data_IF_338603314899
#
_entry.id   IF_338603314899
#
_cell.length_a   1.000
_cell.length_b   1.000
_cell.length_c   1.000
_cell.angle_alpha   90.00
_cell.angle_beta   90.00
_cell.angle_gamma   90.00
#
_symmetry.space_group_name_H-M   'P 1'
#
loop_
_entity.id
_entity.type
_entity.pdbx_description
1 polymer ?
#
# COMPACT_ATOMS: atom_id res chain seq x y z
N UNK A 1 -27.39 -10.22 9.73
CA UNK A 1 -26.37 -10.28 9.09
C UNK A 1 -25.91 -10.07 8.17
N UNK A 2 -27.00 -9.28 7.06
CA UNK A 2 -26.89 -9.05 5.94
C UNK A 2 -25.82 -7.20 5.24
N UNK A 3 -25.67 -6.74 6.33
CA UNK A 3 -24.97 -5.57 6.99
C UNK A 3 -23.42 -5.34 6.84
N UNK A 4 -23.23 -6.39 7.36
CA UNK A 4 -21.60 -6.51 7.62
C UNK A 4 -20.86 -6.81 6.23
N UNK A 5 -21.34 -7.35 5.11
CA UNK A 5 -21.10 -7.75 4.29
C UNK A 5 -20.12 -6.80 3.36
N UNK A 6 -21.03 -5.75 3.17
CA UNK A 6 -20.57 -4.11 2.42
C UNK A 6 -19.08 -4.11 2.70
N UNK A 7 -18.97 -4.08 4.48
CA UNK A 7 -17.82 -2.97 5.55
C UNK A 7 -16.90 -4.21 5.05
N UNK A 8 -16.90 -5.38 4.66
CA UNK A 8 -15.91 -6.67 4.58
C UNK A 8 -15.17 -6.74 3.46
N UNK A 9 -15.80 -6.11 2.54
CA UNK A 9 -15.52 -5.75 0.76
C UNK A 9 -14.78 -4.79 0.68
N UNK A 10 -15.34 -3.54 1.34
CA UNK A 10 -14.45 -2.32 1.32
C UNK A 10 -13.10 -2.82 2.05
N UNK A 11 -13.15 -3.39 3.31
CA UNK A 11 -11.78 -3.77 3.95
C UNK A 11 -10.82 -4.45 3.26
N UNK A 12 -11.33 -5.32 2.73
CA UNK A 12 -10.50 -6.53 1.72
C UNK A 12 -9.63 -5.21 0.59
N UNK A 13 -10.45 -4.39 -0.08
CA UNK A 13 -10.00 -3.50 -1.27
C UNK A 13 -8.85 -2.48 -0.60
N UNK A 14 -9.25 -2.05 1.00
CA UNK A 14 -8.51 -0.88 1.45
C UNK A 14 -6.97 -1.63 1.66
N UNK A 15 -6.88 -2.76 2.05
CA UNK A 15 -5.94 -3.73 2.17
C UNK A 15 -5.03 -4.17 0.75
N UNK A 16 -5.85 -4.19 -0.41
CA UNK A 16 -5.36 -4.59 -1.53
C UNK A 16 -4.74 -3.36 -2.05
N UNK A 17 -5.72 -2.48 -2.19
CA UNK A 17 -5.15 -1.19 -2.73
C UNK A 17 -3.51 -0.85 -1.77
N UNK A 18 -3.49 -0.84 -0.49
CA UNK A 18 -2.20 -0.30 0.55
C UNK A 18 -1.30 -1.50 0.01
N UNK A 19 -1.66 -2.42 -0.48
CA UNK A 19 -0.49 -3.52 -0.49
C UNK A 19 0.25 -3.33 -2.01
N UNK A 20 -0.62 -2.64 -2.50
CA UNK A 20 0.07 -2.60 -4.43
C UNK A 20 0.60 -1.18 -4.09
N UNK A 21 0.46 -0.46 -3.04
CA UNK A 21 0.84 1.16 -3.27
C UNK A 21 2.08 1.27 -2.88
N UNK A 22 1.86 0.21 -1.61
CA UNK A 22 3.33 0.36 -0.76
C UNK A 22 4.25 -0.91 -1.66
N UNK A 23 3.72 -1.53 -2.59
CA UNK A 23 4.87 -2.50 -3.46
C UNK A 23 5.24 -1.17 -4.59
N UNK A 24 4.58 -0.62 -5.10
CA UNK A 24 4.73 0.31 -6.02
C UNK A 24 6.05 1.58 -5.56
N UNK A 25 5.62 2.16 -4.36
CA UNK A 25 6.41 2.63 -3.34
C UNK A 25 7.85 2.22 -3.27
N UNK A 26 7.99 1.32 -2.69
CA UNK A 26 9.39 0.31 -2.38
C UNK A 26 9.97 0.26 -3.67
N UNK A 27 9.41 -0.15 -4.63
CA UNK A 27 10.33 -0.39 -6.15
C UNK A 27 10.94 0.53 -6.36
N UNK A 28 10.05 1.67 -6.65
CA UNK A 28 10.60 2.93 -6.28
C UNK A 28 11.68 3.91 -5.47
N UNK A 29 11.75 3.16 -4.42
CA UNK A 29 12.37 3.38 -3.51
C UNK A 29 14.16 3.06 -3.63
N UNK A 30 13.71 1.08 -3.73
CA UNK A 30 14.86 0.41 -4.77
C UNK A 30 15.77 1.11 -5.70
N UNK A 31 15.12 1.46 -6.82
CA UNK A 31 15.69 1.82 -8.50
C UNK A 31 16.12 3.36 -7.68
N UNK A 32 15.47 3.88 -6.59
CA UNK A 32 16.44 5.35 -6.46
C UNK A 32 17.68 5.44 -5.77
N UNK A 33 18.44 4.44 -5.33
CA UNK A 33 19.61 3.70 -4.72
C UNK A 33 20.66 4.04 -6.27
N UNK A 34 20.05 3.65 -7.33
CA UNK A 34 21.34 3.41 -8.84
C UNK A 34 21.43 4.97 -8.95
N UNK A 35 20.93 6.12 -8.28
CA UNK A 35 20.97 7.61 -8.68
C UNK A 35 21.21 8.39 -7.39
N UNK A 36 20.71 7.99 -5.74
CA UNK A 36 21.27 8.30 -4.83
C UNK A 36 21.69 7.91 -3.80
N UNK A 37 22.82 8.31 -3.13
CA UNK A 37 23.36 7.62 -1.60
C UNK A 37 22.21 8.05 -0.67
N UNK A 38 21.77 6.80 -0.22
CA UNK A 38 20.83 6.78 0.98
C UNK A 38 21.14 5.92 1.65
N UNK A 39 20.73 6.11 2.97
CA UNK A 39 20.89 4.71 4.45
C UNK A 39 20.07 3.60 3.80
N UNK A 40 19.75 2.75 4.71
CA UNK A 40 18.92 1.70 4.71
C UNK A 40 17.78 2.31 6.03
N UNK A 41 17.02 1.49 5.16
CA UNK A 41 15.36 1.68 6.16
C UNK A 41 15.29 0.38 7.13
N UNK A 42 15.35 0.28 7.89
CA UNK A 42 15.64 -0.76 9.46
C UNK A 42 14.03 -0.60 9.75
N UNK A 43 13.88 -1.63 10.56
CA UNK A 43 12.93 -1.69 11.77
C UNK A 43 12.81 -1.85 12.97
N UNK A 44 14.58 -1.89 13.49
CA UNK A 44 15.32 -1.55 14.91
C UNK A 44 15.47 -0.36 14.76
N UNK A 45 16.21 0.17 16.21
CA UNK A 45 16.64 1.32 16.04
C UNK A 45 17.76 1.56 14.83
N UNK A 46 17.62 2.85 14.18
CA UNK A 46 18.63 3.10 13.13
C UNK A 46 20.26 3.72 13.60
N UNK A 47 21.02 3.08 12.75
CA UNK A 47 22.40 3.10 13.52
C UNK A 47 23.40 4.31 12.11
N UNK A 48 24.07 4.90 12.32
CA UNK A 48 24.73 5.96 11.55
C UNK A 48 23.53 6.50 10.69
N UNK A 49 23.87 6.27 9.39
CA UNK A 49 23.25 6.97 8.61
C UNK A 49 21.54 6.30 8.31
N UNK A 50 21.58 4.86 8.80
CA UNK A 50 20.28 4.61 8.79
C UNK A 50 19.11 5.38 8.64
N UNK A 51 17.78 5.10 8.03
CA UNK A 51 16.49 5.44 8.36
C UNK A 51 15.52 4.52 9.21
N UNK A 52 14.73 4.82 9.79
CA UNK A 52 13.87 4.13 10.33
C UNK A 52 12.54 4.05 9.45
N UNK A 53 11.79 2.81 9.71
CA UNK A 53 10.41 2.77 8.12
C UNK A 53 9.96 3.44 9.00
N UNK A 54 8.69 3.64 7.72
CA UNK A 54 7.03 4.93 7.83
C UNK A 54 6.55 3.66 8.96
N UNK A 55 5.70 4.58 9.71
CA UNK A 55 4.73 3.94 10.75
C UNK A 55 3.98 2.86 10.05
N UNK A 56 3.28 3.63 9.35
CA UNK A 56 2.22 3.28 8.44
C UNK A 56 2.64 2.47 7.04
N UNK A 57 3.67 1.69 7.06
CA UNK A 57 4.35 1.32 6.01
C UNK A 57 4.60 2.14 4.74
N UNK A 58 4.25 3.04 4.34
CA UNK A 58 3.64 4.58 3.43
C UNK A 58 4.36 5.97 3.94
N UNK A 59 5.09 6.62 2.96
CA UNK A 59 5.26 7.63 3.48
C UNK A 59 3.69 8.53 3.81
N UNK A 60 3.85 9.59 4.71
CA UNK A 60 3.00 10.37 5.65
C UNK A 60 1.97 10.84 3.88
N UNK A 61 2.75 11.75 3.48
CA UNK A 61 1.76 12.18 2.26
C UNK A 61 1.27 11.00 1.27
N UNK A 62 1.06 9.83 1.09
CA UNK A 62 0.03 8.25 1.04
C UNK A 62 -0.86 8.15 2.03
N UNK A 63 0.15 7.45 2.70
CA UNK A 63 -0.87 7.37 4.07
C UNK A 63 -1.59 8.25 4.70
N UNK A 64 -1.88 9.11 4.76
CA UNK A 64 -2.89 10.02 5.17
C UNK A 64 -4.23 10.17 4.18
N UNK A 65 -3.77 10.71 3.03
CA UNK A 65 -4.64 10.93 2.07
C UNK A 65 -5.48 9.60 1.86
N UNK A 66 -5.07 8.55 1.96
CA UNK A 66 -5.15 6.81 2.01
C UNK A 66 -6.48 6.27 3.26
N UNK A 67 -5.61 6.73 4.13
CA UNK A 67 -6.68 6.51 5.56
C UNK A 67 -7.96 7.35 5.66
N UNK A 68 -8.12 9.16 5.20
CA UNK A 68 -8.91 9.55 5.41
C UNK A 68 -9.99 9.24 4.16
N UNK A 69 -9.54 9.03 3.23
CA UNK A 69 -10.16 7.87 1.59
C UNK A 69 -11.02 6.86 2.21
N UNK A 70 -9.96 6.34 3.17
CA UNK A 70 -10.55 4.90 3.26
C UNK A 70 -11.83 5.26 4.39
N UNK A 71 -11.76 6.11 5.13
CA UNK A 71 -12.53 6.52 6.36
C UNK A 71 -14.00 6.77 6.14
N UNK A 72 -13.69 8.12 4.79
CA UNK A 72 -14.89 8.38 3.58
C UNK A 72 -15.98 7.25 3.09
N UNK A 73 -15.22 6.40 2.50
CA UNK A 73 -15.63 5.23 2.03
C UNK A 73 -16.48 4.23 2.85
N UNK A 74 -16.00 3.97 3.91
CA UNK A 74 -16.61 3.48 4.72
C UNK A 74 -17.87 3.91 5.65
N UNK A 75 -17.51 5.36 6.04
CA UNK A 75 -19.16 5.92 6.14
C UNK A 75 -19.84 6.47 4.72
N UNK A 76 -19.51 6.42 3.75
CA UNK A 76 -20.61 6.45 2.08
C UNK A 76 -21.28 4.86 2.08
N UNK A 77 -20.75 4.25 2.08
CA UNK A 77 -21.41 2.69 2.10
C UNK A 77 -22.06 2.29 3.66
N UNK A 78 -21.96 2.96 4.74
CA UNK A 78 -22.98 2.77 5.78
C UNK A 78 -23.82 3.66 5.66
N UNK A 79 -24.02 4.81 4.70
CA UNK A 79 -24.96 5.54 4.30
C UNK A 79 -25.85 5.25 3.26
N UNK A 80 -25.35 4.52 2.31
CA UNK A 80 -25.94 3.89 1.17
C UNK A 80 -26.62 2.81 1.34
N UNK A 81 -26.46 1.58 2.56
CA UNK A 81 -27.48 0.60 2.80
C UNK A 81 -27.66 0.72 4.35
N UNK A 82 -29.19 0.63 4.81
CA UNK A 82 -29.11 0.95 6.02
C UNK A 82 -30.67 0.05 6.64
N UNK A 83 -30.37 -0.28 7.38
CA UNK A 83 -31.41 -1.50 7.89
C UNK A 83 -32.48 -0.27 8.92
N UNK A 84 -33.87 -0.39 8.15
CA UNK A 84 -34.90 0.80 8.80
C UNK A 84 -36.03 -0.84 9.80
N UNK A 85 -36.35 -0.46 10.29
CA UNK A 85 -37.71 -1.33 11.20
C UNK A 85 -38.41 -0.47 10.70
N UNK A 86 -39.87 -1.05 10.40
CA UNK A 86 -40.99 -0.08 10.47
C UNK A 86 -42.15 -0.68 11.63
N UNK A 87 -42.37 0.03 12.50
CA UNK A 87 -43.50 -0.84 13.81
C UNK A 87 -44.32 0.22 13.52
N UNK A 88 -45.71 -0.63 13.33
CA UNK A 88 -47.21 -0.30 13.22
C UNK A 88 -47.40 0.12 14.48
N UNK A 89 -48.39 1.37 14.55
CA UNK A 89 -49.42 0.91 15.64
C UNK A 89 -50.65 1.76 14.97
N UNK A 90 -51.97 1.53 15.65
CA UNK A 90 -52.71 2.23 16.05
C UNK A 90 -53.11 3.19 16.27
N UNK A 91 -54.33 3.86 15.91
CA UNK A 91 -54.76 5.12 16.15
C UNK A 91 -54.72 5.45 17.66
N UNK A 92 -54.53 4.59 18.88
CA UNK A 92 -54.90 4.89 19.83
C UNK A 92 -53.00 4.94 20.28
N UNK A 93 -52.49 4.74 19.86
CA UNK A 93 -51.03 4.66 19.70
C UNK A 93 -50.57 2.80 20.79
N UNK A 94 -51.52 2.21 19.85
CA UNK A 94 -51.06 0.86 20.63
C UNK A 94 -50.22 0.08 19.30
N UNK A 95 -48.95 -0.76 19.85
CA UNK A 95 -48.52 -1.63 19.02
C UNK A 95 -49.89 -2.37 17.93
N UNK A 96 -49.88 -2.46 16.43
CA UNK A 96 -51.02 -2.78 15.96
C UNK A 96 -50.93 -3.04 14.88
N UNK A 97 -51.92 -4.49 14.52
CA UNK A 97 -51.94 -4.85 13.35
C UNK A 97 -52.75 -4.62 12.56
N UNK A 98 -52.13 -4.30 11.42
CA UNK A 98 -53.22 -3.75 10.66
C UNK A 98 -53.41 -4.14 8.94
N UNK A 99 -52.86 -6.00 9.45
CA UNK A 99 -53.53 -7.28 8.77
C UNK A 99 -54.70 -8.06 9.28
N UNK A 100 -56.19 -7.46 8.89
CA UNK A 100 -57.28 -8.15 9.26
C UNK A 100 -57.21 -9.62 8.98
N UNK A 101 -55.84 -10.57 8.39
CA UNK A 101 -55.74 -12.01 8.26
C UNK A 101 -54.88 -12.72 9.50
N UNK A 102 -54.27 -11.92 9.70
CA UNK A 102 -53.05 -11.98 10.36
C UNK A 102 -52.52 -11.29 11.52
N UNK A 103 -52.97 -11.83 13.70
CA UNK A 103 -53.21 -11.04 13.99
C UNK A 103 -51.15 -10.76 15.19
N UNK A 104 -50.46 -11.03 14.11
CA UNK A 104 -48.60 -11.42 14.60
C UNK A 104 -48.03 -10.35 14.21
N UNK A 105 -48.33 -9.97 13.38
CA UNK A 105 -46.96 -8.77 12.65
C UNK A 105 -46.82 -7.36 13.07
N UNK A 106 -45.98 -7.43 13.99
CA UNK A 106 -46.14 -5.90 15.09
C UNK A 106 -45.14 -5.10 14.33
N UNK A 107 -44.11 -5.23 13.29
CA UNK A 107 -43.11 -4.72 12.21
C UNK A 107 -42.47 -5.25 11.12
N UNK A 108 -41.86 -5.00 10.53
CA UNK A 108 -40.87 -6.08 9.45
C UNK A 108 -39.65 -4.86 9.40
N UNK A 109 -38.26 -5.76 9.05
CA UNK A 109 -37.53 -4.93 9.28
C UNK A 109 -37.14 -5.28 7.61
N UNK A 110 -36.83 -4.04 7.01
CA UNK A 110 -36.14 -3.99 5.65
C UNK A 110 -34.75 -3.24 5.31
N UNK A 111 -34.20 -3.44 4.28
CA UNK A 111 -32.97 -2.65 3.92
C UNK A 111 -33.87 -1.39 3.04
N UNK A 112 -33.10 -0.58 3.58
CA UNK A 112 -33.30 1.03 2.86
C UNK A 112 -32.09 1.18 2.04
N UNK A 113 -32.25 2.00 1.22
CA UNK A 113 -31.19 2.52 0.06
C UNK A 113 -31.29 4.04 -0.31
N UNK A 114 -30.13 4.57 -0.37
CA UNK A 114 -29.82 5.89 -0.65
C UNK A 114 -29.27 6.04 -1.63
N UNK A 115 -29.80 6.44 -3.22
CA UNK A 115 -28.93 6.53 -3.95
C UNK A 115 -28.17 7.51 -4.62
N UNK A 116 -27.78 8.86 -4.07
CA UNK A 116 -27.02 9.43 -3.95
C UNK A 116 -25.82 9.50 -3.47
N UNK A 117 -25.82 8.19 -1.81
CA UNK A 117 -24.79 7.93 -1.39
C UNK A 117 -24.03 6.66 -2.30
N UNK A 118 -25.32 5.87 -2.78
CA UNK A 118 -24.60 4.99 -3.63
C UNK A 118 -23.68 5.35 -4.76
N UNK A 119 -24.09 6.59 -5.69
CA UNK A 119 -23.54 7.33 -6.27
C UNK A 119 -22.26 7.73 -6.37
N UNK A 120 -22.41 8.51 -5.15
CA UNK A 120 -21.04 8.67 -4.14
C UNK A 120 -19.75 7.64 -3.81
N UNK A 121 -20.45 6.79 -3.60
CA UNK A 121 -19.27 5.49 -3.87
C UNK A 121 -18.66 4.86 -4.76
N UNK A 122 -19.50 4.60 -5.60
CA UNK A 122 -18.88 4.64 -7.17
C UNK A 122 -18.25 5.53 -7.64
N UNK A 123 -18.34 6.96 -7.35
CA UNK A 123 -17.23 8.00 -7.96
C UNK A 123 -15.79 7.74 -7.24
N UNK A 124 -16.24 7.99 -5.69
CA UNK A 124 -14.71 7.60 -4.81
C UNK A 124 -14.41 6.61 -5.25
N UNK A 125 -14.70 5.36 -5.55
CA UNK A 125 -14.18 3.92 -5.71
C UNK A 125 -13.65 3.63 -7.24
N UNK A 126 -14.31 4.87 -8.65
CA UNK A 126 -13.98 4.95 -9.32
C UNK A 126 -12.37 5.47 -9.35
N UNK A 127 -12.59 6.57 -9.00
CA UNK A 127 -11.47 7.45 -8.70
C UNK A 127 -10.04 7.25 -7.84
N UNK A 128 -9.89 6.05 -7.36
CA UNK A 128 -9.38 5.46 -6.52
C UNK A 128 -8.90 4.61 -7.24
N UNK A 129 -9.63 3.70 -7.91
CA UNK A 129 -9.24 2.58 -9.02
C UNK A 129 -8.21 3.22 -10.11
N UNK A 130 -8.78 4.42 -10.83
CA UNK A 130 -8.02 5.40 -11.77
C UNK A 130 -6.89 5.36 -11.14
N UNK A 131 -6.67 6.03 -9.94
CA UNK A 131 -5.49 6.50 -9.35
C UNK A 131 -4.30 5.65 -9.41
N UNK A 132 -4.63 4.30 -8.92
CA UNK A 132 -3.87 3.24 -8.92
C UNK A 132 -3.53 3.08 -10.27
N UNK A 133 -4.15 2.72 -11.37
CA UNK A 133 -3.98 2.40 -12.65
C UNK A 133 -2.66 3.76 -13.20
N UNK A 134 -3.26 4.84 -13.09
CA UNK A 134 -2.82 6.04 -13.44
C UNK A 134 -1.08 6.01 -12.95
N UNK A 135 -1.21 5.66 -11.22
CA UNK A 135 0.18 5.71 -10.61
C UNK A 135 1.19 4.19 -11.42
N UNK A 136 0.34 3.16 -11.65
CA UNK A 136 0.94 2.05 -12.30
C UNK A 136 1.73 2.17 -13.41
N UNK A 137 1.38 3.06 -14.55
CA UNK A 137 1.65 3.70 -15.50
C UNK A 137 3.22 4.54 -15.71
N UNK A 138 3.58 4.78 -14.30
CA UNK A 138 4.29 5.88 -14.05
C UNK A 138 5.81 4.84 -14.02
N UNK A 139 7.01 4.77 -15.52
CA UNK A 139 8.04 3.64 -15.14
C UNK A 139 9.00 3.85 -13.81
N UNK A 140 9.39 3.05 -14.13
CA UNK A 140 10.74 3.23 -12.95
C UNK A 140 12.06 3.83 -13.68
N UNK A 141 12.89 4.66 -13.12
CA UNK A 141 14.01 5.46 -13.15
C UNK A 141 14.81 3.85 -13.92
N UNK A 142 15.80 4.24 -15.18
CA UNK A 142 16.45 3.27 -15.61
C UNK A 142 17.47 3.43 -14.38
N UNK A 143 18.39 2.34 -14.26
CA UNK A 143 19.77 2.06 -13.88
C UNK A 143 19.81 0.71 -12.70
N UNK A 144 18.87 0.33 -11.92
CA UNK A 144 18.70 -0.53 -11.13
C UNK A 144 17.76 -1.79 -11.36
N UNK A 145 18.01 -2.95 -11.69
CA UNK A 145 16.55 -4.07 -11.99
C UNK A 145 16.00 -4.26 -10.74
N UNK A 146 14.55 -4.21 -10.90
CA UNK A 146 13.55 -4.49 -9.62
C UNK A 146 13.81 -5.82 -8.88
N UNK A 147 13.94 -5.63 -7.72
CA UNK A 147 14.23 -7.09 -6.73
C UNK A 147 12.55 -7.49 -6.58
N UNK A 148 11.64 -6.08 -6.12
CA UNK A 148 10.74 -6.82 -5.61
C UNK A 148 10.53 -7.20 -4.08
N UNK A 149 10.06 -8.35 -4.25
CA UNK A 149 9.99 -8.88 -2.80
C UNK A 149 11.13 -10.23 -2.75
N UNK A 150 12.07 -10.29 -4.09
CA UNK A 150 12.77 -11.62 -3.91
C UNK A 150 14.07 -11.80 -3.15
N UNK A 151 13.99 -12.54 -2.14
CA UNK A 151 15.16 -12.84 -1.26
C UNK A 151 16.49 -12.63 -2.28
N UNK A 152 16.07 -13.56 -3.29
CA UNK A 152 17.96 -13.62 -3.72
C UNK A 152 18.27 -12.94 -4.69
N UNK A 153 17.28 -11.72 -5.50
CA UNK A 153 18.00 -10.57 -5.80
C UNK A 153 18.17 -9.59 -5.07
N UNK A 154 17.43 -9.40 -3.97
CA UNK A 154 17.99 -8.91 -2.48
C UNK A 154 19.61 -9.16 -2.20
N UNK A 155 19.78 -10.44 -1.95
CA UNK A 155 21.23 -10.71 -1.71
C UNK A 155 21.93 -10.47 -2.36
N UNK A 156 21.84 -10.99 -3.93
CA UNK A 156 22.85 -11.03 -4.72
C UNK A 156 23.06 -9.35 -5.30
N UNK A 157 22.21 -8.30 -4.48
CA UNK A 157 22.52 -7.11 -4.67
C UNK A 157 23.21 -6.61 -3.65
N UNK A 158 23.20 -7.15 -2.40
CA UNK A 158 24.19 -7.10 -1.21
C UNK A 158 25.35 -7.89 -0.73
N UNK A 159 25.88 -8.56 -1.92
CA UNK A 159 27.08 -9.50 -2.00
C UNK A 159 27.89 -8.31 -1.53
N UNK A 160 29.05 -8.23 -1.04
CA UNK A 160 30.06 -7.23 -0.98
C UNK A 160 31.33 -8.22 -1.86
N UNK A 161 31.88 -7.82 -2.83
CA UNK A 161 33.10 -8.46 -2.81
C UNK A 161 34.39 -8.49 -2.32
N UNK A 162 34.53 -9.25 -1.36
CA UNK A 162 35.08 -9.27 -0.41
C UNK A 162 37.15 -8.90 -0.29
N UNK A 163 37.19 -8.31 -1.61
CA UNK A 163 38.47 -8.27 -2.14
C UNK A 163 39.08 -7.02 -2.19
N UNK A 164 38.23 -5.52 -1.54
CA UNK A 164 38.44 -4.43 -1.41
C UNK A 164 37.88 -3.96 -0.39
N UNK A 165 37.03 -4.11 0.48
CA UNK A 165 36.78 -3.65 1.41
C UNK A 165 37.13 -4.39 2.83
N UNK A 166 38.11 -4.23 3.58
CA UNK A 166 38.48 -4.12 5.15
C UNK A 166 37.40 -3.64 6.06
N UNK A 167 36.54 -3.12 5.25
CA UNK A 167 35.42 -2.86 5.91
C UNK A 167 34.42 -3.97 6.60
N UNK A 168 33.99 -4.30 7.78
CA UNK A 168 33.75 -5.17 8.38
C UNK A 168 31.98 -4.94 7.93
N UNK A 169 31.60 -6.38 7.62
CA UNK A 169 29.93 -6.22 6.51
C UNK A 169 28.75 -5.26 7.46
N UNK A 170 29.23 -5.43 9.01
CA UNK A 170 28.31 -4.59 9.93
C UNK A 170 28.80 -3.01 9.87
N UNK A 171 29.73 -2.83 9.39
CA UNK A 171 29.98 -1.09 9.28
C UNK A 171 29.20 -0.23 7.72
N UNK A 172 29.26 -1.24 6.90
CA UNK A 172 29.01 -0.85 5.76
C UNK A 172 27.01 -1.20 5.68
N UNK A 173 26.71 -1.93 6.44
CA UNK A 173 24.79 -1.45 6.47
C UNK A 173 25.07 -0.18 7.44
N UNK A 174 25.46 0.21 7.79
CA UNK A 174 25.77 1.80 8.77
C UNK A 174 25.61 3.23 8.08
N UNK A 175 26.30 3.19 6.75
CA UNK A 175 26.40 3.93 6.17
C UNK A 175 25.58 4.00 4.82
N UNK A 176 25.60 5.33 4.22
CA UNK A 176 24.89 5.57 2.88
C UNK A 176 25.71 5.18 1.64
N UNK A 177 24.03 3.83 1.26
CA UNK A 177 24.43 3.23 0.31
C UNK A 177 24.62 3.58 -1.06
N UNK A 178 25.07 3.58 -2.28
CA UNK A 178 24.61 3.25 -3.68
C UNK A 178 24.07 2.06 -4.40
N UNK A 179 23.93 1.94 -5.15
CA UNK A 179 24.29 0.82 -6.01
C UNK A 179 24.41 0.76 -7.55
N UNK A 180 25.49 0.28 -8.07
CA UNK A 180 26.24 0.30 -9.19
C UNK A 180 27.68 -0.92 -9.15
N UNK A 181 28.33 -0.49 -9.73
CA UNK A 181 29.47 -1.03 -10.51
C UNK A 181 30.69 -1.11 -9.83
N UNK A 182 30.71 -2.26 -8.72
CA UNK A 182 31.94 -2.53 -7.50
C UNK A 182 33.36 -2.77 -8.44
N UNK A 183 32.78 -3.71 -9.07
CA UNK A 183 34.22 -4.65 -9.40
C UNK A 183 34.10 -5.04 -11.04
N UNK A 184 35.01 -4.36 -12.17
CA UNK A 184 35.24 -4.99 -13.34
C UNK A 184 36.14 -5.74 -13.47
N UNK A 185 35.70 -7.16 -13.92
CA UNK A 185 37.34 -8.04 -14.21
C UNK A 185 38.13 -7.20 -15.87
N UNK A 186 38.58 -7.59 -16.09
CA UNK A 186 39.97 -6.98 -16.75
C UNK A 186 39.29 -7.23 -18.72
N UNK A 187 38.39 -8.57 -18.22
CA UNK A 187 37.73 -8.98 -19.84
C UNK A 187 36.21 -8.99 -19.81
N UNK A 188 35.96 -9.10 -18.46
CA UNK A 188 34.57 -9.20 -18.90
C UNK A 188 33.16 -8.42 -17.93
N UNK A 189 32.06 -8.27 -17.70
CA UNK A 189 30.88 -7.54 -17.25
C UNK A 189 31.19 -7.37 -15.89
N UNK A 190 30.61 -6.21 -15.81
CA UNK A 190 30.77 -5.82 -13.92
C UNK A 190 29.99 -6.45 -13.49
N UNK A 191 30.55 -6.47 -12.14
CA UNK A 191 30.01 -6.82 -11.20
C UNK A 191 29.00 -5.79 -10.54
N UNK A 192 28.12 -5.92 -10.49
CA UNK A 192 26.84 -4.37 -9.40
C UNK A 192 26.65 -5.07 -8.56
N UNK A 193 26.68 -4.29 -7.05
CA UNK A 193 26.53 -4.48 -6.04
C UNK A 193 26.19 -3.57 -4.83
N UNK A 194 25.68 -3.17 -3.86
CA UNK A 194 25.70 -1.82 -3.00
C UNK A 194 26.94 -1.58 -2.67
N UNK A 195 27.22 -0.50 -2.68
CA UNK A 195 28.52 -0.14 -1.99
C UNK A 195 28.61 1.34 -0.83
N UNK A 196 29.12 1.43 0.19
CA UNK A 196 29.12 2.59 0.80
C UNK A 196 30.01 3.81 -0.09
N UNK A 197 30.78 3.30 -0.69
CA UNK A 197 31.89 4.20 -1.86
C UNK A 197 31.08 4.72 -3.22
N UNK A 198 30.97 5.99 -3.64
CA UNK A 198 30.58 6.35 -5.23
C UNK A 198 30.87 5.15 -6.20
N UNK A 199 30.07 4.75 -6.48
CA UNK A 199 30.35 3.71 -7.76
C UNK A 199 29.29 4.22 -9.16
N UNK A 200 29.99 3.63 -10.38
CA UNK A 200 29.39 4.00 -11.26
C UNK A 200 28.43 3.53 -11.97
N UNK A 201 27.24 4.09 -12.65
CA UNK A 201 25.97 3.86 -13.55
C UNK A 201 26.26 2.62 -14.06
N UNK A 202 25.78 1.68 -14.30
CA UNK A 202 25.85 0.28 -15.08
C UNK A 202 25.48 1.15 -16.54
N UNK A 203 26.53 0.97 -17.20
CA UNK A 203 26.50 1.21 -19.14
C UNK A 203 25.84 -0.45 -19.70
N UNK A 204 24.72 0.21 -20.62
CA UNK A 204 24.25 -1.15 -21.04
C UNK A 204 25.30 -1.70 -22.33
N UNK A 205 25.89 -2.95 -22.04
CA UNK A 205 27.04 -3.12 -23.31
C UNK A 205 28.52 -3.25 -22.49
N UNK A 206 28.86 -2.53 -21.73
CA UNK A 206 30.22 -2.60 -21.28
C UNK A 206 30.18 -3.47 -19.88
#
# INVERSE_FOLDING_TARGET
>A
MTGEFPSLVFSLLYFSYNATLTAMLMGYEWVSYAHKRKGLRVSHQPKGAQRCTYFLQLPYRFSIPLLLLSALLHWLVSQSLFLMSIDFYDSLGRPGDNDPYNSKFFGYQTVGFSPPAIVAVLVCGGLMTISIVVLGHIPYRRGMPVAGSSSMAISAACHLTTAEDGANEGTASSEKLQWGVVARADNGPGHCAFSPRSVEAPVKGK
#
